data_IF_458041052048
#
_entry.id   IF_458041052048
#
_cell.length_a   1.000
_cell.length_b   1.000
_cell.length_c   1.000
_cell.angle_alpha   90.00
_cell.angle_beta   90.00
_cell.angle_gamma   90.00
#
_symmetry.space_group_name_H-M   'P 1'
#
loop_
_entity.id
_entity.type
_entity.pdbx_description
1 polymer ?
#
# COMPACT_ATOMS: atom_id res chain seq x y z
N UNK A 1 21.08 -12.42 -13.15
CA UNK A 1 19.94 -13.03 -12.70
C UNK A 1 18.93 -12.37 -12.96
N UNK A 2 18.00 -12.25 -13.72
CA UNK A 2 16.58 -11.97 -13.83
C UNK A 2 15.87 -11.76 -12.51
N UNK A 3 15.18 -10.74 -12.06
CA UNK A 3 14.49 -10.76 -10.91
C UNK A 3 12.75 -11.33 -11.74
N UNK A 4 12.44 -12.24 -11.29
CA UNK A 4 11.13 -12.35 -12.10
C UNK A 4 10.14 -11.06 -12.09
N UNK A 5 9.60 -10.64 -13.05
CA UNK A 5 8.78 -9.36 -12.92
C UNK A 5 7.60 -9.87 -12.58
N UNK A 6 7.09 -9.73 -11.49
CA UNK A 6 5.85 -9.88 -11.10
C UNK A 6 4.73 -9.48 -11.89
N UNK A 7 3.86 -10.37 -12.53
CA UNK A 7 2.53 -9.45 -13.23
C UNK A 7 1.60 -10.51 -12.81
N UNK A 8 0.55 -9.80 -12.82
CA UNK A 8 -1.12 -10.08 -12.56
C UNK A 8 -1.21 -11.55 -12.27
N UNK A 9 -1.41 -12.03 -13.99
CA UNK A 9 -0.64 -13.24 -14.42
C UNK A 9 -0.25 -14.12 -13.49
N UNK A 10 0.96 -13.83 -13.29
CA UNK A 10 1.92 -14.63 -12.57
C UNK A 10 1.21 -14.72 -11.09
N UNK A 11 1.18 -13.41 -10.74
CA UNK A 11 0.72 -13.93 -9.07
C UNK A 11 -0.76 -14.84 -9.10
N UNK A 12 -1.62 -14.22 -10.12
CA UNK A 12 -3.09 -15.48 -9.88
C UNK A 12 -2.15 -16.71 -10.34
N UNK A 13 -1.65 -17.31 -10.97
CA UNK A 13 -1.36 -18.58 -11.45
C UNK A 13 -0.37 -19.25 -10.82
N UNK A 14 0.36 -18.30 -9.83
CA UNK A 14 0.92 -18.89 -8.39
C UNK A 14 0.20 -19.35 -7.27
N UNK A 15 -0.94 -18.25 -6.86
CA UNK A 15 -1.96 -18.26 -6.18
C UNK A 15 -2.38 -19.86 -6.49
N UNK A 16 -3.15 -19.89 -7.78
CA UNK A 16 -3.99 -21.37 -8.17
C UNK A 16 -3.06 -22.68 -7.97
N UNK A 17 -1.66 -22.49 -8.40
CA UNK A 17 -0.68 -23.84 -8.30
C UNK A 17 -0.56 -24.30 -6.78
N UNK A 18 -1.25 -23.08 -6.19
CA UNK A 18 -0.66 -23.36 -4.29
C UNK A 18 -2.24 -23.99 -3.75
N UNK A 19 -3.03 -24.06 -5.19
CA UNK A 19 -4.41 -24.83 -4.65
C UNK A 19 -5.35 -23.92 -3.95
N UNK A 20 -5.31 -22.49 -4.10
CA UNK A 20 -5.79 -21.40 -3.61
C UNK A 20 -6.71 -20.35 -4.30
N UNK A 21 -7.17 -20.09 -3.90
CA UNK A 21 -8.21 -18.76 -4.65
C UNK A 21 -7.94 -17.79 -4.35
N UNK A 22 -7.99 -16.33 -4.74
CA UNK A 22 -8.34 -15.17 -4.56
C UNK A 22 -8.98 -14.90 -3.53
N UNK A 23 -10.30 -15.26 -4.13
CA UNK A 23 -11.61 -15.07 -2.93
C UNK A 23 -11.61 -15.83 -1.42
N UNK A 24 -10.67 -17.21 -1.97
CA UNK A 24 -10.56 -18.06 -0.70
C UNK A 24 -9.41 -17.77 0.30
N UNK A 25 -8.50 -16.50 -0.08
CA UNK A 25 -7.66 -15.79 0.38
C UNK A 25 -8.26 -15.42 1.39
N UNK A 26 -9.32 -14.38 0.89
CA UNK A 26 -9.87 -13.07 1.34
C UNK A 26 -10.99 -13.21 2.36
N UNK A 27 -11.49 -15.04 2.18
CA UNK A 27 -12.45 -15.44 3.65
C UNK A 27 -11.56 -15.48 4.27
N UNK A 28 -10.73 -16.96 4.17
CA UNK A 28 -9.17 -16.76 5.52
C UNK A 28 -9.00 -15.49 5.73
N UNK A 29 -8.68 -14.57 5.19
CA UNK A 29 -8.13 -13.44 5.78
C UNK A 29 -9.36 -12.33 6.22
N UNK A 30 -10.64 -12.43 6.53
CA UNK A 30 -11.35 -12.13 7.20
C UNK A 30 -12.12 -10.86 6.36
N UNK A 31 -11.68 -10.48 5.52
CA UNK A 31 -11.65 -8.96 4.29
C UNK A 31 -12.92 -9.41 3.25
N UNK A 32 -13.42 -8.52 2.41
CA UNK A 32 -14.54 -8.82 1.60
C UNK A 32 -13.38 -9.29 0.11
N UNK A 33 -14.55 -10.36 -0.25
CA UNK A 33 -14.00 -10.98 -1.31
C UNK A 33 -13.49 -10.53 -2.30
N UNK A 34 -13.77 -9.55 -2.65
CA UNK A 34 -13.54 -8.49 -3.76
C UNK A 34 -12.06 -7.49 -3.72
N UNK A 35 -11.78 -7.49 -2.11
CA UNK A 35 -10.41 -7.21 -2.41
C UNK A 35 -9.22 -7.53 -2.76
N UNK A 36 -8.84 -9.08 -2.56
CA UNK A 36 -7.63 -9.47 -3.37
C UNK A 36 -8.05 -9.30 -4.55
N UNK A 37 -9.06 -9.76 -5.22
CA UNK A 37 -9.29 -9.40 -6.87
C UNK A 37 -9.22 -7.59 -7.35
N UNK A 38 -9.17 -7.02 -6.56
CA UNK A 38 -8.92 -5.33 -6.94
C UNK A 38 -7.71 -5.32 -6.59
N UNK A 39 -6.94 -6.00 -5.55
CA UNK A 39 -5.76 -5.79 -5.44
C UNK A 39 -4.87 -5.51 -6.79
N UNK A 40 -5.31 -7.16 -7.40
CA UNK A 40 -4.82 -7.00 -9.03
C UNK A 40 -4.94 -5.85 -9.94
N UNK A 41 -6.24 -5.32 -9.79
CA UNK A 41 -6.53 -3.92 -10.80
C UNK A 41 -6.19 -2.47 -10.23
N UNK A 42 -6.34 -2.48 -8.99
CA UNK A 42 -6.24 -1.10 -8.34
C UNK A 42 -5.39 -1.69 -6.82
N UNK A 43 -5.03 0.11 -6.49
CA UNK A 43 -4.52 0.33 -5.40
C UNK A 43 -5.22 -0.21 -4.28
N UNK A 44 -4.72 -1.67 -3.56
CA UNK A 44 -5.22 -2.07 -1.99
C UNK A 44 -4.55 -2.91 -1.12
N UNK A 45 -4.73 -1.81 -0.31
CA UNK A 45 -3.21 -2.35 0.92
C UNK A 45 -3.96 -3.55 1.50
N UNK A 46 -4.98 -3.66 2.10
CA UNK A 46 -5.56 -5.31 2.34
C UNK A 46 -5.29 -6.11 1.34
N UNK A 47 -5.94 -6.54 0.45
CA UNK A 47 -5.73 -7.69 -0.21
C UNK A 47 -4.24 -7.89 -0.98
N UNK A 48 -3.48 -7.01 -1.24
CA UNK A 48 -2.10 -6.92 -1.57
C UNK A 48 -1.33 -7.24 -0.37
N UNK A 49 -1.46 -7.25 0.94
CA UNK A 49 -1.14 -7.42 2.44
C UNK A 49 -1.35 -9.21 2.11
N UNK A 50 -2.75 -9.54 1.94
CA UNK A 50 -2.61 -11.30 1.73
C UNK A 50 -2.34 -11.67 1.11
N UNK A 51 -2.42 -11.55 -0.23
CA UNK A 51 -1.44 -11.99 -1.27
C UNK A 51 -0.07 -12.07 -1.10
N UNK A 52 0.10 -11.10 -0.56
CA UNK A 52 2.15 -10.54 -0.11
C UNK A 52 2.28 -11.73 1.55
N UNK A 53 1.44 -11.88 2.14
CA UNK A 53 1.71 -13.06 3.04
C UNK A 53 1.72 -14.34 2.82
N UNK A 54 0.79 -14.45 1.81
CA UNK A 54 0.04 -15.82 1.25
C UNK A 54 1.74 -16.41 0.32
N UNK A 55 2.38 -15.39 -0.75
CA UNK A 55 3.03 -15.91 -1.31
C UNK A 55 4.48 -15.79 -0.86
N UNK A 56 4.80 -15.00 0.49
CA UNK A 56 5.80 -15.10 1.29
C UNK A 56 6.70 -13.72 0.73
N UNK A 57 5.95 -13.10 -0.17
CA UNK A 57 6.73 -11.76 -1.02
C UNK A 57 6.71 -10.55 -0.65
N UNK A 58 7.19 -9.65 -0.13
CA UNK A 58 6.56 -8.36 0.40
C UNK A 58 6.44 -7.78 -1.34
N UNK A 59 5.15 -6.61 -0.40
CA UNK A 59 4.03 -6.12 -1.39
C UNK A 59 5.40 -5.08 -2.15
N UNK A 60 6.24 -4.73 -2.26
CA UNK A 60 7.62 -3.81 -2.76
C UNK A 60 8.13 -4.81 -3.78
N UNK A 61 8.33 -6.17 -3.98
CA UNK A 61 9.09 -6.91 -5.27
C UNK A 61 7.34 -6.91 -5.74
N UNK A 62 6.28 -7.43 -5.47
CA UNK A 62 5.01 -7.45 -6.20
C UNK A 62 4.73 -6.73 -6.98
N UNK A 63 4.59 -5.31 -6.56
CA UNK A 63 4.09 -4.26 -7.07
C UNK A 63 5.21 -3.02 -7.11
N UNK A 64 6.52 -3.15 -7.73
CA UNK A 64 7.62 -2.07 -7.50
C UNK A 64 6.97 -0.63 -7.96
N UNK A 65 6.25 -0.60 -9.14
CA UNK A 65 5.80 0.61 -9.56
C UNK A 65 4.73 1.49 -8.20
N UNK A 66 3.88 0.79 -7.80
CA UNK A 66 2.82 1.28 -7.29
C UNK A 66 3.37 1.68 -5.53
N UNK A 67 4.36 1.12 -4.62
CA UNK A 67 5.23 1.49 -4.02
C UNK A 67 5.82 2.11 -3.60
N UNK A 68 6.52 2.63 -4.69
CA UNK A 68 7.80 3.79 -5.15
C UNK A 68 7.19 5.27 -4.80
N UNK A 69 6.38 5.64 -5.09
CA UNK A 69 5.55 6.65 -5.02
C UNK A 69 5.33 7.19 -3.37
N UNK A 70 5.89 8.42 -3.37
CA UNK A 70 5.57 9.08 -1.11
C UNK A 70 4.05 9.12 -1.51
N UNK A 71 3.11 8.34 -0.32
CA UNK A 71 1.95 8.38 0.00
C UNK A 71 1.57 10.14 0.22
N UNK A 72 0.57 10.64 -0.86
CA UNK A 72 -0.24 12.03 -0.58
C UNK A 72 -0.02 12.38 0.39
N UNK A 73 -0.05 13.17 1.29
CA UNK A 73 -0.15 13.65 2.42
C UNK A 73 -1.48 13.92 3.01
N UNK A 74 -2.49 13.21 3.95
CA UNK A 74 -3.84 13.66 4.00
C UNK A 74 -3.74 14.74 3.89
N UNK A 75 -5.29 15.69 4.53
CA UNK A 75 -5.71 16.44 4.58
C UNK A 75 -5.40 17.34 5.74
N UNK A 76 -5.21 16.56 6.87
CA UNK A 76 -5.10 16.74 8.55
C UNK A 76 -3.42 16.81 8.41
N UNK A 77 -2.68 16.18 7.54
CA UNK A 77 -1.26 16.46 7.37
C UNK A 77 -0.51 17.51 6.95
N UNK A 78 -1.66 18.07 5.69
CA UNK A 78 -1.33 19.52 4.77
C UNK A 78 -1.79 20.62 6.20
N UNK A 79 -2.75 20.31 6.77
CA UNK A 79 -3.53 21.41 7.54
C UNK A 79 -2.15 21.46 8.89
N UNK A 80 -1.50 20.75 9.34
CA UNK A 80 -0.54 19.97 10.52
C UNK A 80 0.71 21.10 9.82
N UNK A 81 1.49 20.97 9.13
CA UNK A 81 2.48 21.32 8.07
C UNK A 81 2.02 23.16 7.80
N UNK A 82 0.95 23.68 7.64
CA UNK A 82 0.65 24.63 7.01
C UNK A 82 0.71 25.81 8.45
N UNK A 83 0.01 24.81 9.79
CA UNK A 83 0.43 25.54 11.04
C UNK A 83 1.89 25.86 11.46
N UNK A 84 2.45 24.56 11.36
CA UNK A 84 4.04 24.99 12.02
C UNK A 84 4.77 25.99 11.10
N UNK A 85 4.31 26.65 10.08
CA UNK A 85 4.89 27.77 9.34
C UNK A 85 4.67 29.40 10.31
N UNK A 86 3.16 29.00 11.11
CA UNK A 86 2.72 30.45 12.40
C UNK A 86 3.42 30.94 13.02
N UNK A 87 4.36 29.56 13.83
CA UNK A 87 4.56 29.92 15.26
C UNK A 87 5.90 30.90 15.30
N UNK A 88 6.59 30.61 13.85
CA UNK A 88 7.92 30.94 14.00
C UNK A 88 8.44 32.57 13.95
N UNK A 89 7.08 33.31 14.23
CA UNK A 89 7.28 34.65 13.85
C UNK A 89 6.92 35.24 15.46
N UNK A 90 7.17 35.10 16.56
CA UNK A 90 6.88 35.88 17.62
C UNK A 90 7.51 35.88 18.30
N UNK A 91 9.04 36.61 18.47
CA UNK A 91 10.01 36.80 19.00
C UNK A 91 10.26 38.37 18.07
N UNK A 92 10.00 39.17 19.28
CA UNK A 92 10.83 40.46 18.79
C UNK A 92 9.89 41.92 19.10
N UNK A 93 10.02 42.45 20.30
CA UNK A 93 9.04 43.58 20.53
C UNK A 93 8.58 43.98 22.00
N UNK A 94 10.30 43.68 23.12
CA UNK A 94 10.08 44.68 24.37
C UNK A 94 11.01 45.80 24.09
N UNK A 95 10.15 46.72 24.18
CA UNK A 95 10.55 48.12 24.17
C UNK A 95 10.85 48.53 26.20
N UNK A 96 11.88 49.54 25.85
CA UNK A 96 12.42 49.70 26.90
C UNK A 96 12.39 51.61 26.75
#
# INVERSE_FOLDING_TARGET
MQRPKWDRHLIKAEIHRRGETLTGLAIDAGIDEAACRLALCRRNTRGEKVIAAFLGVPLEELWPDRHGTPKRKTIAERRAAASLKRQGNSDIGEAA
#
